data_IF_224772922813
#
_entry.id   IF_224772922813
#
_cell.length_a   1.000
_cell.length_b   1.000
_cell.length_c   1.000
_cell.angle_alpha   90.00
_cell.angle_beta   90.00
_cell.angle_gamma   90.00
#
_symmetry.space_group_name_H-M   'P 1'
#
loop_
_entity.id
_entity.type
_entity.pdbx_description
1 polymer ?
#
# COMPACT_ATOMS: atom_id res chain seq x y z
N UNK A 1 -0.46 26.85 8.66
CA UNK A 1 -0.62 25.41 9.17
C UNK A 1 -0.18 24.90 7.28
N UNK A 2 0.56 23.37 7.79
CA UNK A 2 0.61 22.95 5.84
C UNK A 2 -0.91 22.15 5.93
N UNK A 3 -1.44 22.82 4.51
CA UNK A 3 -2.75 22.29 4.42
C UNK A 3 -2.02 20.35 3.65
N UNK A 4 -1.01 20.81 2.71
CA UNK A 4 -0.95 20.03 1.78
C UNK A 4 0.45 19.59 2.08
N UNK A 5 0.59 18.03 2.60
CA UNK A 5 2.18 17.93 2.58
C UNK A 5 3.23 17.90 1.38
N UNK A 6 4.47 18.18 0.54
CA UNK A 6 4.95 18.25 -0.43
C UNK A 6 5.12 16.93 -0.61
N UNK A 7 5.19 16.10 -1.89
CA UNK A 7 5.92 14.74 -2.04
C UNK A 7 7.28 14.64 -1.46
N UNK A 8 7.66 15.41 -1.64
CA UNK A 8 9.10 15.44 -0.52
C UNK A 8 9.45 14.74 1.12
N UNK A 9 8.04 15.26 1.38
CA UNK A 9 7.72 14.85 3.23
C UNK A 9 6.94 13.43 2.86
N UNK A 10 6.11 13.13 1.77
CA UNK A 10 5.29 12.36 1.58
C UNK A 10 5.89 10.93 1.82
N UNK A 11 7.23 11.18 1.01
CA UNK A 11 8.02 9.97 0.31
C UNK A 11 8.66 9.45 1.59
N UNK A 12 8.93 9.90 3.07
CA UNK A 12 9.22 8.80 3.93
C UNK A 12 8.28 8.10 4.55
N UNK A 13 6.93 8.81 4.74
CA UNK A 13 6.01 8.10 5.56
C UNK A 13 5.36 7.28 4.62
N UNK A 14 5.54 7.13 2.97
CA UNK A 14 5.07 5.89 2.10
C UNK A 14 5.92 5.06 1.92
N UNK A 15 6.79 5.44 2.01
CA UNK A 15 8.04 4.00 1.92
C UNK A 15 7.77 3.48 3.32
N UNK A 16 7.80 4.31 4.41
CA UNK A 16 7.80 3.39 5.64
C UNK A 16 6.52 2.32 5.77
N UNK A 17 5.55 2.78 5.27
CA UNK A 17 4.03 2.31 5.13
C UNK A 17 3.98 1.12 3.89
N UNK A 18 4.57 1.19 2.79
CA UNK A 18 4.82 0.28 2.43
C UNK A 18 5.38 -0.63 2.42
N UNK A 19 6.58 -0.70 2.90
CA UNK A 19 7.46 -1.36 3.78
C UNK A 19 6.79 -2.05 4.85
N UNK A 20 5.72 -1.62 5.57
CA UNK A 20 5.19 -2.70 6.80
C UNK A 20 4.27 -3.52 6.07
N UNK A 21 3.94 -3.42 5.25
CA UNK A 21 2.51 -4.11 4.51
C UNK A 21 3.12 -5.22 3.45
N UNK A 22 4.33 -4.73 2.62
CA UNK A 22 4.67 -5.66 1.90
C UNK A 22 5.95 -5.88 1.76
N UNK A 23 6.74 -6.05 2.97
CA UNK A 23 7.86 -6.32 3.88
C UNK A 23 8.08 -7.75 3.05
N UNK A 24 9.20 -8.11 2.70
CA UNK A 24 9.74 -9.12 1.56
C UNK A 24 9.70 -9.25 0.10
N UNK A 25 8.67 -8.40 -0.58
CA UNK A 25 8.62 -7.82 -2.04
C UNK A 25 10.10 -7.34 -2.42
N UNK A 26 10.94 -6.83 -1.49
CA UNK A 26 12.11 -6.10 -1.99
C UNK A 26 11.69 -4.37 -1.56
N UNK A 27 13.02 -4.29 -1.22
CA UNK A 27 13.18 -2.23 -0.53
C UNK A 27 13.09 -1.68 -2.01
N UNK A 28 12.38 -2.41 -3.23
CA UNK A 28 12.04 -0.98 -4.30
C UNK A 28 10.62 -0.79 -4.65
N UNK A 29 9.78 -1.02 -4.16
CA UNK A 29 8.45 -0.96 -3.82
C UNK A 29 8.09 0.35 -3.58
N UNK A 30 8.52 1.14 -2.58
CA UNK A 30 8.36 2.30 -2.27
C UNK A 30 9.02 3.13 -3.08
N UNK A 31 10.08 3.01 -3.82
CA UNK A 31 11.10 3.84 -4.88
C UNK A 31 10.53 3.81 -6.15
N UNK A 32 9.66 2.48 -6.88
CA UNK A 32 9.24 2.87 -7.89
C UNK A 32 7.66 3.55 -7.80
N UNK A 33 7.19 3.11 -6.41
CA UNK A 33 6.07 4.19 -6.31
C UNK A 33 6.08 5.57 -6.75
N UNK A 34 7.14 6.12 -6.13
CA UNK A 34 7.36 7.21 -6.15
C UNK A 34 7.74 7.74 -7.33
N UNK A 35 8.33 7.11 -8.46
CA UNK A 35 8.61 7.34 -9.59
C UNK A 35 7.60 7.16 -10.45
N UNK A 36 6.55 5.97 -10.56
CA UNK A 36 5.66 5.85 -11.27
C UNK A 36 4.22 6.03 -10.58
N UNK A 37 4.00 6.69 -9.22
CA UNK A 37 2.38 7.14 -8.67
C UNK A 37 2.61 8.23 -7.90
N UNK A 38 3.43 9.08 -8.35
CA UNK A 38 3.66 10.11 -7.40
C UNK A 38 2.49 10.74 -6.57
N UNK A 39 1.36 10.70 -7.52
CA UNK A 39 0.46 11.14 -6.89
C UNK A 39 -0.67 10.86 -5.54
N UNK A 40 -0.42 9.18 -5.86
CA UNK A 40 -0.82 8.40 -4.91
C UNK A 40 0.53 7.85 -3.48
N UNK A 41 1.62 8.37 -3.74
CA UNK A 41 2.44 8.09 -2.36
C UNK A 41 2.33 9.75 -1.82
N UNK A 42 1.83 10.81 -2.89
CA UNK A 42 1.52 12.32 -1.93
C UNK A 42 -0.08 11.99 -1.35
N UNK A 43 -0.96 11.34 -1.80
CA UNK A 43 -2.22 10.83 -1.26
C UNK A 43 -1.97 10.37 0.04
N UNK A 44 -0.73 9.08 0.67
CA UNK A 44 -0.51 8.19 0.84
C UNK A 44 -0.33 8.73 2.52
N UNK A 45 1.16 9.71 1.89
CA UNK A 45 1.48 10.67 2.87
C UNK A 45 0.56 11.50 3.55
N UNK A 46 0.02 12.03 2.83
CA UNK A 46 -1.31 13.04 3.54
C UNK A 46 -2.19 12.80 4.39
N UNK A 47 -2.94 11.37 3.87
CA UNK A 47 -3.58 10.52 4.89
C UNK A 47 -2.92 10.44 6.43
N UNK A 48 -1.86 9.79 6.67
CA UNK A 48 -1.05 9.97 7.64
C UNK A 48 -0.68 11.14 8.53
N UNK A 49 -0.37 12.18 7.78
CA UNK A 49 -0.35 13.49 8.23
C UNK A 49 -1.08 13.63 8.71
N UNK A 50 -2.42 13.89 8.21
CA UNK A 50 -3.91 14.51 8.32
C UNK A 50 -4.47 13.61 9.70
N UNK A 51 -3.99 12.72 9.39
CA UNK A 51 -4.87 11.31 11.15
C UNK A 51 -3.90 11.21 11.61
N UNK A 52 -2.55 11.32 11.78
CA UNK A 52 -1.73 10.40 12.80
C UNK A 52 -0.16 11.83 13.44
N UNK A 53 0.44 12.74 12.13
CA UNK A 53 1.49 13.22 12.52
C UNK A 53 1.03 14.81 12.66
N UNK A 54 0.12 15.16 11.94
CA UNK A 54 -0.41 16.55 12.28
C UNK A 54 -0.68 17.27 13.49
N UNK A 55 0.07 18.44 14.17
CA UNK A 55 -0.31 18.94 15.39
C UNK A 55 0.38 17.87 16.73
N UNK A 56 1.79 17.02 16.29
CA UNK A 56 2.25 16.05 17.32
C UNK A 56 3.64 16.96 17.82
N UNK A 57 4.02 17.16 18.34
CA UNK A 57 5.31 17.76 19.09
C UNK A 57 6.44 16.60 18.05
N UNK A 58 7.32 17.70 17.33
CA UNK A 58 8.25 17.18 16.63
C UNK A 58 8.33 16.53 15.50
N UNK A 59 7.03 15.90 15.20
CA UNK A 59 6.40 15.44 13.85
C UNK A 59 6.63 15.87 12.81
N UNK A 60 6.65 17.26 12.41
CA UNK A 60 7.42 18.38 11.36
C UNK A 60 8.99 17.84 11.59
N UNK A 61 9.77 17.99 12.60
CA UNK A 61 11.31 17.76 12.29
C UNK A 61 11.53 16.67 11.98
N UNK A 62 10.60 15.56 12.60
CA UNK A 62 11.47 14.18 12.48
C UNK A 62 11.12 13.76 11.05
N UNK A 63 10.02 14.54 10.41
CA UNK A 63 9.60 14.14 9.17
C UNK A 63 10.70 14.95 8.22
N UNK A 64 10.89 16.23 8.48
CA UNK A 64 11.93 16.95 7.33
C UNK A 64 13.32 16.15 7.56
N UNK A 65 13.74 15.77 8.92
CA UNK A 65 15.15 15.09 8.89
C UNK A 65 14.77 13.53 8.07
N UNK A 66 13.51 12.95 8.07
CA UNK A 66 13.83 11.62 7.95
C UNK A 66 13.75 11.80 5.71
N UNK A 67 12.85 13.02 5.36
CA UNK A 67 13.09 13.07 4.50
C UNK A 67 14.18 13.55 3.84
N UNK A 68 15.18 14.02 4.65
CA UNK A 68 16.41 14.43 3.85
C UNK A 68 17.82 13.03 4.14
N UNK A 69 17.09 11.81 4.63
CA UNK A 69 17.69 10.88 4.37
C UNK A 69 18.26 10.53 5.47
N UNK A 70 18.10 11.02 7.23
CA UNK A 70 18.54 10.66 8.25
C UNK A 70 17.68 9.54 8.31
N UNK A 71 18.76 8.19 8.49
CA UNK A 71 18.20 6.36 9.05
C UNK A 71 17.51 6.67 9.83
N UNK A 72 18.22 7.02 10.81
CA UNK A 72 17.47 7.25 12.47
C UNK A 72 16.54 7.65 12.73
N UNK A 73 15.91 8.71 11.79
CA UNK A 73 14.45 9.47 11.57
C UNK A 73 13.55 8.85 11.39
N UNK A 74 14.17 7.99 9.99
CA UNK A 74 13.59 7.17 8.89
C UNK A 74 12.88 5.73 10.02
N UNK A 75 13.87 5.23 10.83
CA UNK A 75 13.50 4.20 11.47
C UNK A 75 12.65 4.82 12.91
N UNK A 76 12.96 5.69 13.52
CA UNK A 76 11.82 6.40 14.40
C UNK A 76 10.71 6.50 13.70
N UNK A 77 10.36 6.92 12.04
CA UNK A 77 9.17 7.57 11.95
C UNK A 77 8.27 6.09 11.87
N UNK A 78 9.28 5.08 11.30
CA UNK A 78 8.48 3.63 10.81
C UNK A 78 7.96 2.83 11.97
N UNK A 79 8.71 3.09 13.14
CA UNK A 79 8.64 2.45 14.62
C UNK A 79 6.85 3.00 14.93
N UNK A 80 7.33 4.54 14.85
CA UNK A 80 5.75 4.87 15.63
C UNK A 80 4.80 4.80 14.78
N UNK A 81 4.76 4.85 13.24
CA UNK A 81 3.80 4.57 12.59
C UNK A 81 3.46 3.06 12.34
N UNK A 82 4.33 2.26 12.43
CA UNK A 82 4.24 1.08 13.15
C UNK A 82 3.00 0.68 14.51
N UNK A 83 3.34 0.94 15.62
CA UNK A 83 2.86 1.47 16.86
C UNK A 83 1.07 2.07 16.74
N UNK A 84 0.76 3.29 15.68
CA UNK A 84 -0.13 3.79 15.74
C UNK A 84 -1.31 2.77 14.59
N UNK A 85 -0.59 2.31 14.01
CA UNK A 85 -1.43 1.92 13.09
C UNK A 85 -1.88 0.23 13.79
N UNK A 86 -0.94 -0.69 14.49
CA UNK A 86 -1.29 -1.08 15.51
C UNK A 86 -2.57 -0.79 16.42
N UNK A 87 -2.50 -0.09 16.86
CA UNK A 87 -3.20 0.72 18.06
C UNK A 87 -4.80 0.96 17.62
N UNK A 88 -4.56 1.43 16.06
CA UNK A 88 -5.82 2.43 15.52
C UNK A 88 -6.45 1.73 14.09
N UNK A 89 -7.33 0.27 14.13
CA UNK A 89 -7.63 -0.32 13.15
C UNK A 89 -8.68 0.36 12.24
N UNK A 90 -8.97 1.45 12.25
CA UNK A 90 -9.19 2.25 10.96
C UNK A 90 -8.87 3.24 10.48
N UNK A 91 -7.81 3.66 10.90
CA UNK A 91 -6.27 4.25 10.01
C UNK A 91 -5.93 3.07 9.39
N UNK A 92 -5.04 1.63 10.33
CA UNK A 92 -4.82 0.74 9.67
C UNK A 92 -5.42 0.10 8.01
N UNK A 93 -6.84 0.17 8.24
CA UNK A 93 -7.86 -0.43 6.94
C UNK A 93 -7.22 1.03 6.05
N UNK A 94 -7.72 2.06 6.27
CA UNK A 94 -7.87 3.18 5.66
C UNK A 94 -6.23 3.32 4.48
N UNK A 95 -5.63 3.04 5.48
CA UNK A 95 -4.16 3.23 5.44
C UNK A 95 -3.75 2.19 4.02
N UNK A 96 -3.72 0.43 4.33
CA UNK A 96 -4.02 -0.74 4.08
C UNK A 96 -4.32 -0.45 2.02
N UNK A 97 -5.82 -0.02 2.54
CA UNK A 97 -6.45 0.00 0.70
C UNK A 97 -5.43 1.34 0.03
N UNK A 98 -5.27 2.34 0.29
CA UNK A 98 -4.21 2.83 -0.56
C UNK A 98 -2.48 2.22 -0.75
N UNK A 99 -2.14 2.23 0.11
CA UNK A 99 -0.85 0.34 0.01
C UNK A 99 -1.10 -0.25 -0.87
N UNK A 100 -2.28 -1.07 -0.77
CA UNK A 100 -2.55 -1.97 -1.66
C UNK A 100 -3.07 -1.67 -3.05
N UNK A 101 -3.67 -0.21 -3.27
CA UNK A 101 -3.88 0.11 -4.62
C UNK A 101 -2.10 0.86 -5.23
N UNK A 102 -1.44 1.08 -4.59
CA UNK A 102 -0.26 1.53 -5.12
C UNK A 102 0.46 0.05 -5.59
N UNK A 103 0.20 -0.74 -4.76
CA UNK A 103 1.11 -2.29 -5.34
C UNK A 103 0.59 -2.55 -6.21
N UNK A 104 -0.80 -2.58 -6.50
CA UNK A 104 -1.57 -3.35 -7.64
C UNK A 104 -0.63 -2.63 -9.13
N UNK A 105 -1.35 -1.42 -9.10
CA UNK A 105 -0.62 -0.39 -9.98
C UNK A 105 0.73 -0.78 -10.52
N UNK A 106 1.83 -0.84 -9.66
CA UNK A 106 3.12 -0.94 -9.80
C UNK A 106 3.31 -2.30 -10.45
N UNK A 107 2.62 -3.81 -9.75
CA UNK A 107 2.59 -4.57 -10.93
C UNK A 107 2.24 -4.81 -11.94
N UNK A 108 0.65 -3.93 -11.93
CA UNK A 108 0.30 -3.86 -13.43
C UNK A 108 1.16 -3.13 -14.64
N UNK A 109 1.96 -2.09 -13.99
CA UNK A 109 2.72 -1.46 -14.87
C UNK A 109 3.66 -2.37 -15.35
N UNK A 110 3.86 -3.84 -14.64
CA UNK A 110 5.05 -4.45 -15.23
C UNK A 110 5.13 -5.65 -15.99
N UNK A 111 3.68 -5.31 -16.84
CA UNK A 111 3.39 -6.17 -17.91
C UNK A 111 3.05 -7.73 -17.46
N UNK A 112 3.99 -7.94 -15.98
CA UNK A 112 3.22 -9.39 -15.76
C UNK A 112 1.31 -9.77 -15.14
N UNK A 113 1.31 -10.68 -16.13
CA UNK A 113 -0.02 -11.08 -15.66
C UNK A 113 -0.18 -11.70 -14.30
N UNK A 114 -0.68 -10.67 -13.31
CA UNK A 114 -1.01 -11.37 -11.98
C UNK A 114 -2.47 -10.91 -11.45
N UNK A 115 -3.14 -12.14 -11.49
CA UNK A 115 -4.73 -12.21 -11.07
C UNK A 115 -4.08 -12.41 -9.16
N UNK A 116 -4.53 -11.04 -8.60
CA UNK A 116 -4.38 -11.09 -7.40
C UNK A 116 -5.82 -11.16 -6.17
N UNK A 117 -6.13 -12.38 -5.96
CA UNK A 117 -7.20 -12.42 -5.05
C UNK A 117 -6.94 -12.82 -3.60
N UNK A 118 -7.68 -11.32 -2.75
CA UNK A 118 -7.84 -10.87 -0.94
C UNK A 118 -8.69 -10.38 -0.38
N UNK A 119 -9.33 -11.49 0.50
CA UNK A 119 -10.18 -10.78 1.37
C UNK A 119 -11.54 -10.95 0.99
N UNK A 120 -11.93 -11.40 0.13
CA UNK A 120 -12.75 -11.65 -0.90
C UNK A 120 -13.51 -10.32 -1.73
N UNK A 121 -12.11 -9.50 -2.32
CA UNK A 121 -12.40 -8.60 -3.30
C UNK A 121 -12.04 -9.16 -4.02
N UNK A 122 -12.21 -9.28 -5.69
CA UNK A 122 -11.70 -9.78 -7.09
C UNK A 122 -11.67 -8.49 -7.80
N UNK A 123 -9.92 -8.26 -7.82
CA UNK A 123 -9.74 -7.41 -8.76
C UNK A 123 -9.14 -7.62 -9.80
N UNK A 124 -10.54 -7.65 -10.68
CA UNK A 124 -9.53 -8.59 -12.34
C UNK A 124 -9.81 -6.60 -13.36
N UNK A 125 -8.65 -7.08 -13.91
CA UNK A 125 -8.58 -6.15 -14.70
C UNK A 125 -8.22 -6.67 -16.42
N UNK A 126 -8.98 -5.80 -17.39
CA UNK A 126 -9.45 -5.98 -18.46
C UNK A 126 -8.44 -6.49 -19.79
N UNK A 127 -8.33 -7.78 -19.78
CA UNK A 127 -7.99 -8.67 -21.60
C UNK A 127 -8.40 -7.91 -22.38
N UNK A 128 -7.56 -7.21 -23.43
CA UNK A 128 -7.85 -7.20 -24.45
C UNK A 128 -7.43 -7.98 -25.86
N UNK A 129 -8.13 -8.47 -26.91
CA UNK A 129 -8.04 -9.52 -27.89
C UNK A 129 -8.45 -10.71 -27.55
N UNK A 130 -9.47 -11.14 -26.67
CA UNK A 130 -10.02 -12.40 -26.54
C UNK A 130 -10.58 -13.00 -25.54
N UNK A 131 -12.32 -13.25 -25.48
CA UNK A 131 -12.88 -13.97 -24.45
C UNK A 131 -12.71 -13.82 -23.05
N UNK A 132 -13.15 -12.68 -22.20
CA UNK A 132 -13.17 -12.70 -20.90
C UNK A 132 -14.56 -13.48 -20.41
N UNK A 133 -13.63 -14.78 -19.73
CA UNK A 133 -14.75 -16.02 -19.30
C UNK A 133 -15.17 -15.16 -17.87
N UNK A 134 -16.12 -14.85 -17.52
CA UNK A 134 -16.16 -14.02 -16.11
C UNK A 134 -17.07 -14.93 -15.71
N UNK A 135 -16.44 -15.88 -14.88
CA UNK A 135 -17.46 -16.86 -13.95
C UNK A 135 -18.02 -16.48 -13.09
N UNK A 136 -19.39 -16.06 -12.80
CA UNK A 136 -19.77 -15.06 -11.25
C UNK A 136 -20.35 -15.97 -10.48
N UNK A 137 -19.54 -17.33 -10.05
CA UNK A 137 -19.92 -18.46 -8.98
C UNK A 137 -18.88 -18.84 -8.74
N UNK A 138 -17.80 -18.72 -7.87
CA UNK A 138 -17.13 -19.87 -7.38
C UNK A 138 -18.42 -21.21 -7.35
N UNK A 139 -18.35 -22.39 -7.72
CA UNK A 139 -18.74 -23.19 -6.85
C UNK A 139 -17.36 -23.97 -6.96
N UNK A 140 -17.59 -24.06 -5.35
CA UNK A 140 -16.37 -24.98 -5.02
C UNK A 140 -16.76 -26.83 -5.05
N UNK A 141 -16.55 -27.32 -6.60
CA UNK A 141 -16.80 -28.66 -6.45
C UNK A 141 -15.53 -29.61 -5.95
N UNK A 142 -16.32 -30.18 -4.72
CA UNK A 142 -15.58 -31.07 -4.46
C UNK A 142 -15.58 -32.68 -5.30
N UNK A 143 -14.69 -32.80 -6.08
CA UNK A 143 -14.55 -34.44 -6.80
C UNK A 143 -14.60 -35.22 -5.81
N UNK A 144 -15.34 -35.74 -4.89
CA UNK A 144 -15.85 -36.60 -4.39
C UNK A 144 -15.73 -38.04 -5.27
N UNK A 145 -14.63 -38.82 -5.71
CA UNK A 145 -14.33 -40.05 -6.64
C UNK A 145 -15.24 -40.82 -5.98
N UNK A 146 -16.66 -41.14 -6.01
CA UNK A 146 -17.36 -42.49 -5.84
C UNK A 146 -17.64 -43.23 -7.13
N UNK A 147 -16.51 -44.45 -7.25
CA UNK A 147 -16.73 -45.30 -7.68
C UNK A 147 -17.80 -46.59 -7.65
N UNK A 148 -18.82 -46.59 -8.48
CA UNK A 148 -19.73 -47.99 -7.85
C UNK A 148 -20.22 -48.34 -9.39
N UNK A 149 -20.01 -49.77 -9.79
CA UNK A 149 -20.11 -50.89 -9.96
C UNK A 149 -19.78 -52.15 -10.98
#
# INVERSE_FOLDING_TARGET
MIEQIPLMLATPIAKAILNKFYEGVGNKLGEKAIDLLPEKVKQLGQLIWEKCLRGKPGADRLLQEAAKGSAEDQQKLTEYLNEVLESNYVLKQAVQKLADEIHLEIINSSNDMNQHNYGGTNFQTKVDGGVVNQANTITQNYYSASTSH
#
